data_IF_122639765567
#
_entry.id   IF_122639765567
#
_cell.length_a   1.000
_cell.length_b   1.000
_cell.length_c   1.000
_cell.angle_alpha   90.00
_cell.angle_beta   90.00
_cell.angle_gamma   90.00
#
_symmetry.space_group_name_H-M   'P 1'
#
loop_
_entity.id
_entity.type
_entity.pdbx_description
1 polymer ?
#
# COMPACT_ATOMS: atom_id res chain seq x y z
N UNK A 1 11.84 5.12 7.87
CA UNK A 1 11.32 5.87 7.06
C UNK A 1 10.37 6.72 7.38
N UNK A 2 10.09 7.69 6.41
CA UNK A 2 9.11 9.11 7.00
C UNK A 2 7.98 8.67 6.92
N UNK A 3 6.74 8.60 7.73
CA UNK A 3 5.57 8.42 7.99
C UNK A 3 4.85 8.82 6.14
N UNK A 4 3.92 8.08 5.12
CA UNK A 4 3.90 8.56 4.03
C UNK A 4 2.59 8.22 4.50
N UNK A 5 1.34 9.46 4.12
CA UNK A 5 0.14 9.87 4.40
C UNK A 5 -0.54 8.90 2.98
N UNK A 6 -1.09 7.36 3.48
CA UNK A 6 -1.57 7.48 2.37
C UNK A 6 -3.38 8.14 1.52
N UNK A 7 -3.10 8.48 0.84
CA UNK A 7 -4.31 9.59 0.84
C UNK A 7 -5.51 8.73 -0.69
N UNK A 8 -4.52 8.15 -1.21
CA UNK A 8 -5.51 7.40 -2.72
C UNK A 8 -5.01 5.84 -3.11
N UNK A 9 -5.58 4.89 -3.86
CA UNK A 9 -4.83 3.90 -3.88
C UNK A 9 -3.20 3.83 -4.35
N UNK A 10 -3.58 4.76 -5.52
CA UNK A 10 -2.22 4.96 -6.31
C UNK A 10 -1.20 5.06 -5.20
N UNK A 11 -1.03 6.23 -4.07
CA UNK A 11 -0.05 5.99 -2.99
C UNK A 11 0.53 4.62 -2.19
N UNK A 12 -0.96 4.03 -2.00
CA UNK A 12 -1.43 2.97 -1.39
C UNK A 12 -0.54 1.78 -2.21
N UNK A 13 -0.56 1.73 -3.66
CA UNK A 13 0.00 0.87 -4.64
C UNK A 13 1.79 1.43 -4.64
N UNK A 14 2.12 2.35 -4.62
CA UNK A 14 3.57 2.98 -4.76
C UNK A 14 4.29 2.21 -3.20
N UNK A 15 3.54 2.54 -1.98
CA UNK A 15 4.05 2.35 -0.55
C UNK A 15 3.95 0.81 -1.21
N UNK A 16 3.22 -0.32 -1.58
CA UNK A 16 3.47 -1.40 -1.29
C UNK A 16 4.54 -2.13 -2.23
N UNK A 17 4.71 -1.26 -3.24
CA UNK A 17 5.94 -1.18 -4.31
C UNK A 17 7.24 -1.04 -3.49
N UNK A 18 7.24 -0.18 -2.93
CA UNK A 18 8.16 0.54 -1.61
C UNK A 18 8.73 -0.84 -0.92
N UNK A 19 8.00 -1.21 -0.35
CA UNK A 19 7.95 -2.59 0.92
C UNK A 19 8.52 -3.79 0.27
N UNK A 20 8.14 -4.41 -0.97
CA UNK A 20 8.03 -5.42 -1.66
C UNK A 20 10.27 -5.08 -1.97
N UNK A 21 9.90 -4.10 -2.70
CA UNK A 21 11.86 -3.73 -3.26
C UNK A 21 12.84 -3.32 -2.52
N UNK A 22 12.20 -3.36 -1.00
CA UNK A 22 12.89 -3.38 0.29
C UNK A 22 13.39 -4.48 0.78
N UNK A 23 12.05 -5.32 0.60
CA UNK A 23 12.85 -6.83 1.04
C UNK A 23 13.10 -7.68 -0.20
N UNK A 24 13.64 -6.93 -1.39
CA UNK A 24 14.09 -7.51 -2.32
C UNK A 24 13.51 -8.77 -3.19
N UNK A 25 12.13 -7.94 -3.18
CA UNK A 25 11.14 -9.42 -3.83
C UNK A 25 11.01 -8.47 -4.86
N UNK A 26 10.68 -9.85 -6.33
CA UNK A 26 10.23 -9.67 -7.61
C UNK A 26 8.57 -9.86 -6.90
N UNK A 27 7.79 -9.33 -8.11
CA UNK A 27 6.36 -8.76 -7.99
C UNK A 27 6.01 -10.49 -8.01
N UNK A 28 6.64 -11.61 -9.01
CA UNK A 28 6.19 -13.00 -8.76
C UNK A 28 6.41 -13.61 -6.90
N UNK A 29 7.22 -13.19 -6.59
CA UNK A 29 7.58 -13.88 -5.57
C UNK A 29 6.83 -13.13 -4.49
N UNK A 30 6.43 -12.12 -4.12
CA UNK A 30 5.54 -11.26 -3.48
C UNK A 30 3.74 -12.06 -3.84
N UNK A 31 3.55 -12.30 -4.87
CA UNK A 31 2.74 -13.39 -5.85
C UNK A 31 2.58 -14.54 -5.22
N UNK A 32 3.33 -14.93 -5.34
CA UNK A 32 3.15 -16.39 -4.48
C UNK A 32 3.38 -16.33 -2.95
N UNK A 33 3.89 -15.94 -2.36
CA UNK A 33 3.51 -15.32 -0.69
C UNK A 33 2.38 -15.33 -0.37
N UNK A 34 1.48 -14.73 -1.18
CA UNK A 34 0.37 -14.09 -0.89
C UNK A 34 -0.83 -14.93 -1.81
N UNK A 35 -0.60 -15.84 -2.31
CA UNK A 35 -1.38 -16.59 -3.16
C UNK A 35 -2.41 -16.06 -4.47
N UNK A 36 -1.63 -15.50 -4.99
CA UNK A 36 -2.49 -14.34 -6.46
C UNK A 36 -1.67 -14.74 -7.26
N UNK A 37 -1.89 -14.17 -8.59
CA UNK A 37 -1.13 -14.18 -10.04
C UNK A 37 -0.22 -12.83 -9.73
N UNK A 38 0.93 -12.68 -10.79
CA UNK A 38 1.97 -11.55 -10.84
C UNK A 38 1.17 -10.63 -11.16
N UNK A 39 0.37 -10.41 -12.40
CA UNK A 39 -0.08 -9.77 -13.00
C UNK A 39 -1.45 -9.17 -11.55
N UNK A 40 -2.20 -9.98 -10.16
CA UNK A 40 -2.39 -8.87 -9.47
C UNK A 40 -1.39 -8.28 -8.16
N UNK A 41 -0.36 -7.94 -8.18
CA UNK A 41 0.68 -7.45 -7.59
C UNK A 41 0.81 -6.30 -8.71
N UNK A 42 0.95 -6.38 -10.17
CA UNK A 42 1.35 -5.31 -10.66
C UNK A 42 0.00 -4.55 -10.47
N UNK A 43 -1.11 -5.07 -10.75
CA UNK A 43 -1.88 -4.17 -10.49
C UNK A 43 -2.34 -3.02 -9.53
N UNK A 44 -2.20 -3.95 -8.64
CA UNK A 44 -2.11 -3.03 -7.00
C UNK A 44 -1.31 -2.38 -6.81
N UNK A 45 0.39 -2.38 -7.43
CA UNK A 45 1.27 -1.38 -7.40
C UNK A 45 1.12 -0.13 -8.23
N UNK A 46 0.64 -0.44 -9.39
CA UNK A 46 0.19 0.30 -10.43
C UNK A 46 -1.28 1.37 -10.06
N UNK A 47 -2.30 0.93 -9.03
CA UNK A 47 -3.20 1.25 -8.89
C UNK A 47 -4.19 1.27 -10.58
N UNK A 48 -4.23 0.01 -11.20
CA UNK A 48 -4.95 -0.14 -12.00
C UNK A 48 -6.14 -1.46 -12.09
N UNK A 49 -6.50 -2.03 -10.98
CA UNK A 49 -7.43 -2.28 -10.78
C UNK A 49 -8.07 -2.46 -9.22
N UNK A 50 -9.30 -3.55 -9.09
CA UNK A 50 -10.18 -2.91 -7.59
C UNK A 50 -8.88 -3.86 -6.71
N UNK A 51 -8.17 -3.47 -5.24
CA UNK A 51 -7.77 -4.43 -4.81
C UNK A 51 -8.86 -5.07 -3.81
N UNK A 52 -9.14 -6.21 -3.59
CA UNK A 52 -9.79 -6.98 -2.66
C UNK A 52 -9.26 -6.58 -1.09
N UNK A 53 -9.73 -6.44 0.19
CA UNK A 53 -9.33 -5.74 1.33
C UNK A 53 -8.57 -7.05 1.70
N UNK A 54 -9.16 -8.48 1.75
CA UNK A 54 -8.17 -9.51 2.03
C UNK A 54 -6.82 -9.95 1.46
N UNK A 55 -6.62 -9.32 -0.03
CA UNK A 55 -5.55 -8.97 -0.48
C UNK A 55 -4.51 -8.49 0.30
N UNK A 56 -5.04 -7.07 0.62
CA UNK A 56 -4.43 -5.98 0.89
C UNK A 56 -3.59 -6.44 2.79
N UNK A 57 -4.66 -7.41 3.43
CA UNK A 57 -3.98 -7.75 4.88
C UNK A 57 -3.12 -9.41 4.28
N UNK A 58 -3.31 -9.57 3.62
CA UNK A 58 -1.95 -10.93 3.07
C UNK A 58 -1.12 -10.00 2.99
N UNK A 59 -1.10 -8.94 1.85
CA UNK A 59 0.05 -8.26 1.51
C UNK A 59 0.81 -7.20 2.79
N UNK A 60 0.33 -6.71 3.74
CA UNK A 60 0.47 -6.11 5.04
C UNK A 60 0.96 -7.07 5.98
N UNK A 61 0.68 -8.43 5.55
CA UNK A 61 1.39 -9.73 6.45
C UNK A 61 2.88 -10.03 6.03
N UNK A 62 2.53 -10.46 4.29
CA UNK A 62 4.08 -11.22 4.15
C UNK A 62 5.15 -10.29 3.66
N UNK A 63 4.80 -8.69 3.71
CA UNK A 63 5.67 -7.50 3.74
C UNK A 63 6.29 -7.14 5.15
N UNK A 64 5.42 -7.82 5.99
CA UNK A 64 5.89 -7.40 7.55
C UNK A 64 5.86 -6.22 7.61
N UNK A 65 4.92 -5.42 7.97
CA UNK A 65 4.34 -3.93 7.90
C UNK A 65 2.97 -3.77 8.70
N UNK A 66 2.85 -2.98 9.09
CA UNK A 66 1.40 -2.33 9.78
C UNK A 66 1.19 -1.53 9.34
N UNK A 67 -0.10 -1.42 9.04
CA UNK A 67 -1.16 0.33 8.63
C UNK A 67 -1.71 0.32 10.16
N UNK A 68 -1.80 1.98 10.44
CA UNK A 68 -2.20 2.85 11.29
C UNK A 68 -3.22 3.43 10.75
N UNK A 69 -3.89 4.01 11.35
CA UNK A 69 -5.28 5.00 11.34
C UNK A 69 -5.49 5.92 12.56
N UNK A 70 -5.29 7.16 11.63
CA UNK A 70 -5.09 8.37 12.55
C UNK A 70 -5.97 9.67 11.82
N UNK A 71 -6.59 10.29 12.85
CA UNK A 71 -7.54 11.17 11.91
C UNK A 71 -6.55 12.40 11.78
N UNK A 72 -7.21 12.43 10.17
CA UNK A 72 -6.50 14.03 9.76
C UNK A 72 -7.19 15.14 10.58
N UNK A 73 -5.42 15.89 11.17
CA UNK A 73 -5.78 17.28 11.69
C UNK A 73 -6.77 18.41 10.68
N UNK A 74 -7.29 18.67 10.99
CA UNK A 74 -8.01 19.83 9.99
C UNK A 74 -7.18 20.74 10.06
N UNK A 75 -6.42 21.36 9.18
CA UNK A 75 -6.24 22.53 9.03
C UNK A 75 -6.54 23.84 9.72
N UNK A 76 -6.65 24.34 10.60
CA UNK A 76 -6.92 25.20 11.57
C UNK A 76 -6.61 26.51 10.48
N UNK A 77 -7.48 27.24 9.59
CA UNK A 77 -7.48 28.27 8.71
C UNK A 77 -8.01 29.53 9.70
N UNK A 78 -6.51 30.00 10.59
CA UNK A 78 -6.65 31.23 10.80
C UNK A 78 -7.44 32.31 10.51
N UNK A 79 -7.19 32.09 9.19
CA UNK A 79 -7.49 33.44 8.20
C UNK A 79 -8.61 33.58 7.20
N UNK A 80 -9.78 32.91 7.99
CA UNK A 80 -11.24 32.30 7.09
C UNK A 80 -11.96 34.05 7.97
N UNK A 81 -11.98 35.01 7.02
CA UNK A 81 -13.06 36.13 7.09
C UNK A 81 -13.96 36.27 6.18
#
# INVERSE_FOLDING_TARGET
MQNQIISSAKILGKAIKAFRERKGLTQKELADLVGVKQSTVSNIETASGDLRLSTLFRLISALEADMTFNERKKKNNPDAW
#
